data_IF_959405821233
#
_entry.id   IF_959405821233
#
_cell.length_a   1.000
_cell.length_b   1.000
_cell.length_c   1.000
_cell.angle_alpha   90.00
_cell.angle_beta   90.00
_cell.angle_gamma   90.00
#
_symmetry.space_group_name_H-M   'P 1'
#
loop_
_entity.id
_entity.type
_entity.pdbx_description
1 polymer ?
#
# COMPACT_ATOMS: atom_id res chain seq x y z
N UNK A 1 -27.61 3.62 7.90
CA UNK A 1 -26.82 2.08 7.51
C UNK A 1 -27.80 1.39 6.39
N UNK A 2 -28.73 1.38 6.32
CA UNK A 2 -29.44 0.83 4.97
C UNK A 2 -28.90 1.17 3.97
N UNK A 3 -29.42 2.81 3.68
CA UNK A 3 -28.40 3.07 2.48
C UNK A 3 -27.23 3.12 2.30
N UNK A 4 -26.22 3.27 2.89
CA UNK A 4 -25.09 3.09 2.85
C UNK A 4 -24.43 1.94 2.73
N UNK A 5 -25.33 0.38 3.20
CA UNK A 5 -25.25 -0.99 2.64
C UNK A 5 -25.65 -1.12 1.27
N UNK A 6 -26.49 -0.59 0.92
CA UNK A 6 -27.32 -0.75 -0.43
C UNK A 6 -26.39 0.11 -1.23
N UNK A 7 -25.57 0.99 -0.93
CA UNK A 7 -24.73 1.53 -1.39
C UNK A 7 -23.02 0.83 -1.83
N UNK A 8 -23.27 0.31 -1.30
CA UNK A 8 -21.74 -0.27 -1.70
C UNK A 8 -22.20 -1.82 -2.03
N UNK A 9 -23.18 -2.36 -1.93
CA UNK A 9 -23.78 -3.42 -2.64
C UNK A 9 -23.45 -3.53 -4.41
N UNK A 10 -24.33 -2.09 -4.39
CA UNK A 10 -24.46 -1.18 -6.01
C UNK A 10 -23.39 -1.27 -6.61
N UNK A 11 -22.29 -0.32 -5.82
CA UNK A 11 -20.62 -0.42 -6.43
C UNK A 11 -20.06 -1.62 -6.40
N UNK A 12 -20.13 -2.49 -5.54
CA UNK A 12 -19.73 -3.93 -5.88
C UNK A 12 -20.25 -4.53 -6.87
N UNK A 13 -21.65 -4.76 -7.37
CA UNK A 13 -22.25 -5.09 -8.50
C UNK A 13 -21.77 -4.25 -9.77
N UNK A 14 -21.08 -3.37 -9.77
CA UNK A 14 -21.43 -2.36 -11.49
C UNK A 14 -19.49 -2.52 -11.71
N UNK A 15 -18.51 -2.79 -10.10
CA UNK A 15 -17.27 -2.76 -10.56
C UNK A 15 -17.21 -4.24 -11.23
N UNK A 16 -17.80 -5.21 -10.39
CA UNK A 16 -17.94 -6.49 -11.37
C UNK A 16 -18.51 -6.72 -12.04
N UNK A 17 -19.42 -6.08 -12.67
CA UNK A 17 -20.37 -5.74 -14.12
C UNK A 17 -19.00 -5.26 -15.40
N UNK A 18 -18.40 -4.52 -14.81
CA UNK A 18 -17.84 -3.79 -15.71
C UNK A 18 -16.48 -4.48 -16.06
N UNK A 19 -15.93 -5.43 -15.06
CA UNK A 19 -15.08 -6.29 -15.50
C UNK A 19 -15.49 -7.34 -15.98
N UNK A 20 -16.43 -7.76 -15.81
CA UNK A 20 -17.54 -8.93 -16.32
C UNK A 20 -17.54 -8.92 -17.94
N UNK A 21 -18.36 -7.40 -18.07
CA UNK A 21 -19.16 -7.21 -19.65
C UNK A 21 -17.22 -6.77 -20.48
N UNK A 22 -16.17 -6.57 -19.71
CA UNK A 22 -15.60 -6.47 -20.31
C UNK A 22 -14.76 -7.79 -21.10
N UNK A 23 -14.79 -8.50 -20.31
CA UNK A 23 -14.21 -10.32 -20.39
C UNK A 23 -15.06 -10.36 -21.14
N UNK A 24 -16.58 -10.11 -21.79
CA UNK A 24 -17.62 -10.78 -22.11
C UNK A 24 -17.89 -10.33 -23.89
N UNK A 25 -17.76 -8.91 -24.11
CA UNK A 25 -17.20 -8.12 -24.93
C UNK A 25 -15.99 -8.01 -25.90
N UNK A 26 -14.98 -8.48 -25.08
CA UNK A 26 -13.72 -8.47 -25.34
C UNK A 26 -13.31 -9.67 -26.87
N UNK A 27 -12.79 -9.15 -28.00
CA UNK A 27 -12.60 -9.94 -28.99
C UNK A 27 -11.26 -10.92 -28.06
N UNK A 28 -10.72 -12.09 -28.20
CA UNK A 28 -10.14 -13.36 -27.99
C UNK A 28 -9.30 -14.04 -28.92
N UNK A 29 -8.39 -13.36 -29.43
CA UNK A 29 -7.55 -13.61 -30.46
C UNK A 29 -6.01 -13.90 -29.57
N UNK A 30 -5.80 -14.89 -28.72
CA UNK A 30 -4.49 -14.94 -28.10
C UNK A 30 -3.93 -15.03 -29.08
N UNK A 31 -2.15 -14.70 -29.04
CA UNK A 31 -1.28 -15.12 -29.85
C UNK A 31 0.27 -14.80 -28.92
N UNK A 32 1.41 -15.78 -29.53
CA UNK A 32 2.65 -15.51 -28.81
C UNK A 32 3.25 -14.50 -28.54
N UNK A 33 2.63 -13.68 -29.65
CA UNK A 33 3.59 -12.15 -29.87
C UNK A 33 2.95 -11.22 -28.59
N UNK A 34 1.64 -11.37 -28.68
CA UNK A 34 0.59 -10.81 -27.59
C UNK A 34 0.57 -11.64 -25.56
N UNK A 35 0.95 -12.37 -25.73
CA UNK A 35 1.31 -13.06 -24.39
C UNK A 35 2.87 -12.71 -23.97
N UNK A 36 3.84 -12.59 -24.62
CA UNK A 36 4.88 -12.26 -24.50
C UNK A 36 4.86 -11.22 -23.61
N UNK A 37 5.45 -10.80 -22.35
CA UNK A 37 5.33 -9.60 -21.18
C UNK A 37 6.86 -9.17 -21.49
N UNK A 38 7.75 -9.04 -22.45
CA UNK A 38 8.23 -8.02 -23.27
C UNK A 38 8.60 -7.38 -24.39
N UNK A 39 8.81 -6.42 -24.63
CA UNK A 39 8.44 -5.72 -26.20
C UNK A 39 9.74 -6.00 -27.18
N UNK A 40 10.68 -7.04 -26.66
CA UNK A 40 11.33 -7.43 -27.04
C UNK A 40 11.77 -8.85 -27.70
N UNK A 41 10.84 -9.23 -26.72
CA UNK A 41 10.89 -11.05 -26.65
C UNK A 41 12.21 -12.09 -25.90
N UNK A 42 12.49 -11.01 -25.34
CA UNK A 42 13.14 -12.06 -24.35
C UNK A 42 12.71 -12.17 -22.61
N UNK A 43 12.78 -13.25 -22.70
CA UNK A 43 12.54 -13.80 -21.09
C UNK A 43 13.48 -12.74 -20.30
N UNK A 44 12.94 -11.92 -19.41
CA UNK A 44 13.97 -11.64 -17.76
C UNK A 44 14.81 -12.67 -17.37
N UNK A 45 15.93 -12.92 -17.94
CA UNK A 45 16.80 -13.52 -17.49
C UNK A 45 18.06 -12.89 -16.76
N UNK A 46 18.11 -14.02 -15.56
CA UNK A 46 19.01 -13.28 -14.48
C UNK A 46 18.33 -12.69 -12.98
N UNK A 47 19.19 -12.64 -11.76
CA UNK A 47 18.88 -13.01 -10.81
C UNK A 47 18.14 -11.34 -10.92
N UNK A 48 16.98 -11.45 -9.89
CA UNK A 48 16.44 -10.19 -9.45
C UNK A 48 17.14 -8.81 -8.85
N UNK A 49 17.75 -7.38 -9.81
CA UNK A 49 18.75 -7.10 -9.06
C UNK A 49 18.63 -6.01 -8.62
N UNK A 50 17.70 -5.88 -8.47
CA UNK A 50 17.18 -5.28 -6.67
C UNK A 50 15.65 -5.35 -5.84
N UNK A 51 16.05 -6.11 -4.71
CA UNK A 51 15.58 -6.40 -3.77
C UNK A 51 14.26 -5.03 -3.08
N UNK A 52 13.39 -4.61 -4.22
CA UNK A 52 12.56 -2.95 -4.42
C UNK A 52 11.96 -3.05 -2.66
N UNK A 53 11.43 -4.29 -2.65
CA UNK A 53 11.09 -4.42 -0.96
C UNK A 53 11.40 -3.43 -0.22
N UNK A 54 12.40 -3.90 0.18
CA UNK A 54 13.37 -3.16 1.58
C UNK A 54 13.31 -1.72 1.44
N UNK A 55 13.18 -0.95 0.18
CA UNK A 55 12.78 0.27 -0.08
C UNK A 55 11.32 0.60 0.55
N UNK A 56 10.28 0.27 0.43
CA UNK A 56 9.24 0.93 0.64
C UNK A 56 8.96 0.17 2.08
N UNK A 57 9.78 -0.76 3.15
CA UNK A 57 9.64 -1.01 4.52
C UNK A 57 9.42 -0.16 5.05
N UNK A 58 10.43 1.01 5.55
CA UNK A 58 10.07 1.89 6.36
C UNK A 58 8.78 2.87 6.32
N UNK A 59 8.39 3.45 4.64
CA UNK A 59 7.30 3.92 4.45
C UNK A 59 6.08 3.25 5.16
N UNK A 60 5.77 1.65 4.69
CA UNK A 60 5.22 1.21 4.67
C UNK A 60 5.22 1.27 6.46
N UNK A 61 5.58 1.22 7.14
CA UNK A 61 5.31 0.85 8.77
C UNK A 61 4.70 2.28 9.31
N UNK A 62 6.03 3.49 8.66
CA UNK A 62 5.48 5.40 9.10
C UNK A 62 4.20 5.19 8.71
N UNK A 63 3.37 4.78 7.48
CA UNK A 63 1.87 5.43 7.32
C UNK A 63 1.25 4.55 8.01
N UNK A 64 1.06 3.02 8.07
CA UNK A 64 0.24 2.15 9.43
C UNK A 64 0.21 2.70 10.52
N UNK A 65 1.40 2.92 10.97
CA UNK A 65 1.67 3.96 12.33
C UNK A 65 0.71 5.04 13.05
N UNK A 66 1.13 5.67 12.20
CA UNK A 66 0.23 7.12 11.32
C UNK A 66 -1.37 7.33 11.30
N UNK A 67 -1.37 6.18 10.23
CA UNK A 67 -3.07 6.20 10.29
C UNK A 67 -3.66 5.39 11.67
N UNK A 68 -3.18 4.53 12.22
CA UNK A 68 -3.57 4.03 13.78
C UNK A 68 -3.66 5.18 14.90
N UNK A 69 -2.18 5.73 14.99
CA UNK A 69 -2.22 7.01 15.90
C UNK A 69 -3.38 8.49 15.15
N UNK A 70 -4.00 8.33 14.12
CA UNK A 70 -5.26 9.46 14.04
C UNK A 70 -6.08 9.01 14.21
N UNK A 71 -6.11 7.50 13.80
CA UNK A 71 -7.74 7.17 14.43
C UNK A 71 -7.89 7.07 15.75
N UNK A 72 -6.23 6.68 16.91
CA UNK A 72 -6.82 6.66 18.37
C UNK A 72 -6.89 8.51 18.72
N UNK A 73 -6.34 9.24 18.10
CA UNK A 73 -6.82 10.64 18.49
C UNK A 73 -8.18 11.12 17.65
N UNK A 74 -8.70 10.98 17.16
CA UNK A 74 -10.33 11.09 16.62
C UNK A 74 -11.32 10.02 17.17
N UNK A 75 -11.19 9.09 18.23
CA UNK A 75 -11.90 8.42 19.13
C UNK A 75 -11.19 9.36 19.98
N UNK A 76 -10.07 9.75 20.62
CA UNK A 76 -9.98 10.23 22.22
C UNK A 76 -10.80 11.87 22.03
N UNK A 77 -10.36 12.62 20.68
CA UNK A 77 -11.25 13.85 20.81
C UNK A 77 -12.43 13.40 20.82
N UNK A 78 -13.72 12.37 20.11
CA UNK A 78 -14.77 12.28 19.95
C UNK A 78 -15.35 11.61 21.77
N UNK A 79 -14.22 11.35 22.55
CA UNK A 79 -14.80 10.73 23.95
C UNK A 79 -14.28 11.85 25.15
N UNK A 80 -13.92 13.36 24.49
CA UNK A 80 -13.56 14.38 25.45
C UNK A 80 -12.75 13.61 26.48
N UNK A 81 -11.36 12.77 25.84
CA UNK A 81 -10.35 12.35 26.97
C UNK A 81 -9.48 13.32 27.51
N UNK A 82 -8.59 14.10 27.84
CA UNK A 82 -7.35 14.52 28.24
C UNK A 82 -6.65 14.09 27.29
N UNK A 83 -6.33 14.87 26.13
CA UNK A 83 -5.44 15.16 24.84
C UNK A 83 -3.84 14.79 25.73
N UNK A 84 -3.27 15.18 26.72
CA UNK A 84 -2.06 15.40 26.69
C UNK A 84 -1.41 14.27 27.12
N UNK A 85 -1.89 12.99 27.90
CA UNK A 85 -1.75 11.46 27.85
C UNK A 85 -1.53 11.28 26.82
N UNK A 86 -2.39 11.63 25.79
CA UNK A 86 -2.83 10.43 24.84
C UNK A 86 -1.87 11.06 23.75
N UNK A 87 -1.74 12.60 23.74
CA UNK A 87 0.07 12.82 22.57
C UNK A 87 1.08 12.52 23.48
N UNK A 88 1.41 12.10 24.64
CA UNK A 88 2.69 11.39 25.03
C UNK A 88 2.85 10.33 24.81
N UNK A 89 1.57 9.22 24.91
CA UNK A 89 1.82 7.66 24.15
C UNK A 89 2.18 7.85 22.85
N UNK A 90 0.93 8.95 21.88
CA UNK A 90 1.72 8.81 20.82
C UNK A 90 3.09 8.99 20.36
N UNK A 91 3.63 10.10 21.10
CA UNK A 91 4.65 10.69 20.98
C UNK A 91 5.79 9.02 21.03
N UNK A 92 5.73 8.70 22.20
CA UNK A 92 6.24 7.24 22.64
C UNK A 92 6.33 5.94 21.12
N UNK A 93 4.95 5.85 21.19
CA UNK A 93 4.81 4.84 20.05
C UNK A 93 5.19 5.03 18.52
N UNK A 94 5.27 6.29 18.82
CA UNK A 94 5.93 6.94 16.90
C UNK A 94 7.68 6.36 16.83
N UNK A 95 8.10 6.49 18.35
CA UNK A 95 9.78 6.54 18.46
C UNK A 95 10.13 5.32 17.72
N UNK A 96 9.71 3.96 18.30
CA UNK A 96 10.24 2.90 17.55
C UNK A 96 10.10 2.93 15.80
N UNK A 97 9.15 3.18 15.15
CA UNK A 97 8.64 3.32 13.78
C UNK A 97 9.46 4.23 13.37
N UNK A 98 10.07 4.92 13.64
CA UNK A 98 10.77 6.72 13.17
C UNK A 98 12.56 5.80 13.37
N UNK A 99 12.63 5.03 14.52
CA UNK A 99 14.24 4.42 14.11
C UNK A 99 14.13 3.72 13.16
N UNK A 100 12.80 3.16 12.64
CA UNK A 100 13.12 1.62 12.08
C UNK A 100 13.37 2.21 10.51
N UNK A 101 12.33 3.60 10.44
CA UNK A 101 12.22 4.30 9.45
C UNK A 101 13.65 5.17 8.79
N UNK A 102 14.28 5.50 9.92
CA UNK A 102 15.58 5.89 10.00
C UNK A 102 16.90 4.61 9.23
N UNK A 103 16.85 3.81 9.91
CA UNK A 103 17.81 2.69 9.32
C UNK A 103 17.35 2.25 8.08
N UNK A 104 15.84 1.97 7.89
CA UNK A 104 15.67 1.89 6.19
C UNK A 104 16.15 3.21 5.38
N UNK A 105 16.35 4.30 5.67
CA UNK A 105 16.65 5.43 4.80
C UNK A 105 18.20 5.03 4.85
N UNK A 106 19.02 4.76 6.21
CA UNK A 106 20.59 4.66 5.85
C UNK A 106 21.17 3.18 5.14
N UNK A 107 20.35 2.42 5.09
CA UNK A 107 20.54 1.05 4.26
C UNK A 107 20.28 1.16 2.93
N UNK A 108 19.25 2.17 2.45
CA UNK A 108 18.87 2.23 0.87
C UNK A 108 19.60 3.66 0.67
N UNK A 109 20.95 4.52 0.96
CA UNK A 109 21.55 4.99 1.38
C UNK A 109 22.96 4.72 0.90
N UNK A 110 23.26 3.43 1.71
CA UNK A 110 24.69 2.53 1.24
C UNK A 110 24.31 1.66 -0.15
N UNK A 111 23.58 1.17 -0.70
CA UNK A 111 22.86 0.61 -1.87
C UNK A 111 23.20 1.64 -3.13
N UNK A 112 22.96 2.79 -2.56
CA UNK A 112 22.69 3.48 -3.70
C UNK A 112 24.14 3.77 -4.27
N UNK A 113 25.31 3.82 -3.34
CA UNK A 113 26.72 4.05 -3.94
C UNK A 113 27.25 2.81 -4.15
N UNK A 114 26.63 1.52 -4.56
CA UNK A 114 26.79 0.36 -5.07
C UNK A 114 26.61 0.03 -6.48
N UNK A 115 25.92 0.77 -7.22
CA UNK A 115 25.37 0.83 -8.53
C UNK A 115 25.61 2.23 -9.37
#
# INVERSE_FOLDING_TARGET
MVGFLVFLGVLAVALVGLVVLGYLLAPRRPSEVKERRFETGGPPFGEVKRKLVVQYIGYIYLVTAVEALVGLMIVAALANTSLELLAVSIALALLPVLVLVAVSIKLLSDIRRWG
#
